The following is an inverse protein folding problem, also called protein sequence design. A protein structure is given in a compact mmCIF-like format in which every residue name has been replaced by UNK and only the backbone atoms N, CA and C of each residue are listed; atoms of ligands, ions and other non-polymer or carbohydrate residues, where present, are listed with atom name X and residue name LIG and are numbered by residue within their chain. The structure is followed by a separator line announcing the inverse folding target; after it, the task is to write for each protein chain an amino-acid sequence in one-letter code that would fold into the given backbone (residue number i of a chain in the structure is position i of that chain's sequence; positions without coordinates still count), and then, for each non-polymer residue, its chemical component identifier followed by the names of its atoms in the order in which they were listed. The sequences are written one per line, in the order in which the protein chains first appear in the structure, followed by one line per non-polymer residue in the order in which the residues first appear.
data_IF_395047796479
#
_entry.id   IF_395047796479
#
_cell.length_a   1.000
_cell.length_b   1.000
_cell.length_c   1.000
_cell.angle_alpha   90.00
_cell.angle_beta   90.00
_cell.angle_gamma   90.00
#
_symmetry.space_group_name_H-M   'P 1'
#
loop_
_entity.id
_entity.type
_entity.pdbx_description
1 polymer ?
#
# COMPACT_ATOMS: atom_id res chain seq x y z
N UNK A 1 25.93 33.82 -15.54
CA UNK A 1 26.05 32.54 -14.07
C UNK A 1 25.21 31.51 -14.94
N UNK A 2 25.76 30.29 -14.92
CA UNK A 2 24.22 29.25 -14.80
C UNK A 2 24.78 28.47 -13.34
N UNK A 3 23.50 28.14 -13.34
CA UNK A 3 23.29 28.01 -12.13
C UNK A 3 22.80 25.90 -12.31
N UNK A 4 23.70 24.89 -12.40
CA UNK A 4 23.25 23.78 -12.57
C UNK A 4 22.48 22.96 -11.78
N UNK A 5 21.44 22.80 -12.12
CA UNK A 5 20.32 22.27 -11.03
C UNK A 5 20.20 20.50 -10.93
N UNK A 6 20.53 20.15 -9.95
CA UNK A 6 20.72 18.67 -9.86
C UNK A 6 19.84 17.95 -10.61
N UNK A 7 20.52 17.05 -11.56
CA UNK A 7 19.16 16.32 -12.27
C UNK A 7 18.52 15.62 -11.16
N UNK A 8 17.18 15.34 -10.93
CA UNK A 8 16.83 14.45 -9.83
C UNK A 8 16.68 13.38 -10.86
N UNK A 9 17.60 12.34 -10.00
CA UNK A 9 17.74 10.98 -10.49
C UNK A 9 16.26 10.25 -10.07
N UNK A 10 15.56 10.16 -10.88
CA UNK A 10 14.20 9.47 -11.29
C UNK A 10 14.15 8.07 -10.87
N UNK A 11 14.93 7.60 -10.05
CA UNK A 11 15.08 5.86 -9.25
C UNK A 11 13.13 6.06 -9.00
N UNK A 12 12.36 5.77 -9.64
CA UNK A 12 11.48 5.10 -9.38
C UNK A 12 11.55 4.25 -9.09
N UNK A 13 12.36 3.59 -8.00
CA UNK A 13 12.21 2.37 -7.01
C UNK A 13 10.65 2.59 -7.27
N UNK A 14 9.79 1.33 -8.02
CA UNK A 14 8.57 0.85 -8.01
C UNK A 14 8.61 0.47 -6.12
N UNK A 15 7.87 1.49 -5.33
CA UNK A 15 7.78 1.22 -4.36
C UNK A 15 6.47 0.50 -4.06
N UNK A 16 6.03 -0.62 -3.80
CA UNK A 16 4.39 -1.36 -3.97
C UNK A 16 4.51 -0.94 -2.89
N UNK A 17 2.67 -0.49 -3.42
CA UNK A 17 1.85 0.10 -2.67
C UNK A 17 0.43 -0.65 -2.23
N UNK A 18 0.17 -1.19 -0.99
CA UNK A 18 -1.04 -1.55 -0.55
C UNK A 18 -1.73 -0.57 -0.11
N UNK A 19 -3.19 -0.69 -0.56
CA UNK A 19 -4.00 0.07 0.36
C UNK A 19 -5.42 -0.97 0.31
N UNK A 20 -6.43 -0.49 0.74
CA UNK A 20 -7.74 -0.62 1.86
C UNK A 20 -8.98 -0.01 1.38
N UNK A 21 -10.20 -0.97 1.14
CA UNK A 21 -11.11 -0.69 0.86
C UNK A 21 -11.76 0.00 2.30
N UNK A 22 -12.17 1.69 2.23
CA UNK A 22 -12.56 2.10 3.99
C UNK A 22 -13.81 2.50 3.78
N UNK A 23 -14.60 1.68 2.74
CA UNK A 23 -15.82 2.27 2.72
C UNK A 23 -16.67 1.50 4.19
N UNK A 24 -17.64 2.64 4.33
CA UNK A 24 -18.36 1.94 5.18
C UNK A 24 -19.42 0.58 5.14
N UNK A 25 -20.33 0.89 4.29
CA UNK A 25 -20.64 -0.60 3.07
C UNK A 25 -19.83 -0.74 2.39
N UNK A 26 -19.20 -1.68 1.92
CA UNK A 26 -18.18 -2.50 1.56
C UNK A 26 -18.97 -2.93 -0.19
N UNK A 27 -19.85 -3.26 -0.25
CA UNK A 27 -20.87 -3.92 -1.49
C UNK A 27 -21.42 -2.53 -2.02
N UNK A 28 -22.12 -1.33 -1.00
CA UNK A 28 -22.82 -0.27 -1.87
C UNK A 28 -22.22 0.22 -3.45
N UNK A 29 -23.12 0.07 -4.64
CA UNK A 29 -22.66 -0.25 -5.85
C UNK A 29 -23.03 1.37 -5.90
N UNK A 30 -23.49 2.73 -5.01
CA UNK A 30 -23.82 4.05 -4.84
C UNK A 30 -23.22 4.66 -4.30
N UNK A 31 -22.16 4.38 -3.19
CA UNK A 31 -20.56 4.88 -2.97
C UNK A 31 -19.79 4.84 -3.58
N UNK A 32 -18.95 6.24 -3.67
CA UNK A 32 -17.83 6.20 -4.15
C UNK A 32 -16.47 5.28 -3.65
N UNK A 33 -16.08 4.59 -4.16
CA UNK A 33 -14.74 3.54 -3.48
C UNK A 33 -13.73 4.49 -2.62
N UNK A 34 -13.57 4.74 -1.56
CA UNK A 34 -12.73 5.07 -1.24
C UNK A 34 -11.64 4.08 -0.49
N UNK A 35 -9.87 4.48 -1.37
CA UNK A 35 -8.89 3.36 -1.27
C UNK A 35 -8.08 4.19 0.25
N UNK A 36 -7.86 3.53 0.90
CA UNK A 36 -7.09 4.15 2.05
C UNK A 36 -5.51 3.78 2.09
N UNK A 37 -4.57 4.23 2.56
CA UNK A 37 -3.12 3.78 2.35
C UNK A 37 -2.75 3.00 3.82
N UNK A 38 -2.15 2.07 4.12
CA UNK A 38 -1.44 1.46 4.99
C UNK A 38 0.05 2.43 5.27
N UNK A 39 0.06 2.88 6.52
CA UNK A 39 1.39 2.93 7.02
C UNK A 39 2.74 2.74 6.63
N UNK A 40 3.49 2.80 6.39
CA UNK A 40 5.07 2.88 5.76
C UNK A 40 5.54 1.61 6.39
N UNK A 41 5.25 1.23 7.66
CA UNK A 41 5.36 -0.20 8.11
C UNK A 41 4.52 -1.13 8.20
N UNK A 42 3.19 -0.70 7.87
CA UNK A 42 2.14 -1.90 7.80
C UNK A 42 2.58 -2.25 6.17
N UNK A 43 2.72 -1.23 5.33
CA UNK A 43 2.99 -1.54 4.04
C UNK A 43 3.82 -2.81 3.68
N UNK A 44 4.86 -2.51 4.57
CA UNK A 44 6.17 -3.35 5.23
C UNK A 44 5.50 -4.97 5.57
N UNK A 45 5.02 -4.99 6.37
CA UNK A 45 4.58 -6.36 6.46
C UNK A 45 3.69 -7.02 5.99
N UNK A 46 2.80 -6.91 5.25
CA UNK A 46 2.42 -6.71 3.74
C UNK A 46 2.85 -7.40 2.95
N UNK A 47 3.82 -6.33 2.55
CA UNK A 47 4.52 -7.29 1.22
C UNK A 47 5.79 -8.21 1.89
N UNK A 48 6.14 -7.94 2.76
CA UNK A 48 6.77 -9.40 3.20
C UNK A 48 6.14 -10.71 3.55
N UNK A 49 5.06 -10.77 3.83
CA UNK A 49 4.38 -11.95 3.92
C UNK A 49 3.56 -12.70 3.19
N UNK A 50 3.87 -11.00 1.96
CA UNK A 50 3.07 -11.75 0.35
C UNK A 50 4.63 -11.88 0.03
N UNK A 51 5.48 -11.42 -0.15
CA UNK A 51 6.48 -12.23 -0.57
C UNK A 51 6.66 -13.40 -0.04
N UNK A 52 6.58 -13.69 0.71
CA UNK A 52 6.72 -15.07 1.96
C UNK A 52 5.90 -15.94 1.46
N UNK A 53 5.07 -16.02 0.55
CA UNK A 53 3.64 -16.92 -0.15
C UNK A 53 2.66 -17.21 1.27
N UNK A 54 2.61 -16.14 2.35
CA UNK A 54 2.31 -16.42 3.20
C UNK A 54 0.38 -16.23 3.08
N UNK A 55 -0.22 -17.38 3.64
CA UNK A 55 -1.74 -17.10 3.39
C UNK A 55 -2.42 -15.58 4.28
N UNK A 56 -1.93 -15.00 4.71
CA UNK A 56 -2.83 -13.91 5.61
C UNK A 56 -1.54 -13.09 6.24
N UNK A 57 -1.65 -11.92 6.13
CA UNK A 57 -0.48 -11.48 7.15
C UNK A 57 -1.72 -10.46 8.36
N UNK A 58 -1.08 -10.41 9.76
CA UNK A 58 -1.35 -10.00 11.01
C UNK A 58 -1.14 -8.16 11.06
N UNK A 59 -1.83 -7.94 11.18
CA UNK A 59 -1.54 -5.91 11.56
C UNK A 59 -2.70 -5.43 12.47
N UNK A 60 -2.37 -5.18 13.21
CA UNK A 60 -2.70 -4.53 14.69
C UNK A 60 -3.76 -5.40 14.98
N UNK A 61 -4.03 -6.51 15.12
CA UNK A 61 -5.15 -7.37 15.43
C UNK A 61 -6.04 -7.97 14.78
N UNK A 62 -5.94 -7.69 13.74
CA UNK A 62 -6.35 -7.58 12.10
C UNK A 62 -5.82 -8.74 11.12
N UNK A 63 -6.20 -9.40 10.21
CA UNK A 63 -5.47 -10.34 9.21
C UNK A 63 -6.11 -10.14 8.12
N UNK A 64 -5.49 -9.72 7.15
CA UNK A 64 -5.62 -9.84 5.92
C UNK A 64 -5.23 -10.99 5.22
N UNK A 65 -6.24 -11.41 4.34
CA UNK A 65 -6.03 -12.53 3.64
C UNK A 65 -5.84 -12.11 2.09
N UNK A 66 -4.52 -13.07 1.68
CA UNK A 66 -4.53 -12.83 0.30
C UNK A 66 -4.69 -13.84 -1.14
N UNK A 67 -5.62 -14.51 -0.26
CA UNK A 67 -6.50 -15.77 -0.98
C UNK A 67 -7.52 -15.22 -1.83
#
# INVERSE_FOLDING_TARGET
MAYAMPTASNNSLNRIEWTWQSNPDPWSTTEPTEWNHYSDVENLIIEEAFSNKQAQALLDGYYIDFK
#
